data_IF_420936760819
#
_entry.id   IF_420936760819
#
_cell.length_a   1.000
_cell.length_b   1.000
_cell.length_c   1.000
_cell.angle_alpha   90.00
_cell.angle_beta   90.00
_cell.angle_gamma   90.00
#
_symmetry.space_group_name_H-M   'P 1'
#
loop_
_entity.id
_entity.type
_entity.pdbx_description
1 polymer ?
#
# COMPACT_ATOMS: atom_id res chain seq x y z
N UNK A 1 -21.56 10.55 -11.42
CA UNK A 1 -21.54 8.87 -11.50
C UNK A 1 -21.24 8.95 -12.87
N UNK A 2 -20.18 7.13 -13.28
CA UNK A 2 -20.40 6.76 -14.48
C UNK A 2 -21.41 5.78 -14.98
N UNK A 3 -21.43 6.08 -16.35
CA UNK A 3 -22.27 4.78 -16.68
C UNK A 3 -22.02 3.56 -16.62
N UNK A 4 -20.50 3.30 -17.06
CA UNK A 4 -19.79 1.96 -16.87
C UNK A 4 -19.94 1.60 -15.50
N UNK A 5 -20.53 0.36 -15.44
CA UNK A 5 -20.46 -0.78 -14.54
C UNK A 5 -19.52 -0.95 -13.86
N UNK A 6 -19.49 -1.54 -12.44
CA UNK A 6 -18.21 -2.14 -11.67
C UNK A 6 -17.31 -3.11 -12.19
N UNK A 7 -18.79 -4.21 -12.85
CA UNK A 7 -18.25 -5.49 -13.59
C UNK A 7 -17.23 -5.49 -14.33
N UNK A 8 -17.56 -4.22 -15.47
CA UNK A 8 -17.22 -3.91 -16.26
C UNK A 8 -15.37 -3.32 -16.13
N UNK A 9 -15.29 -2.18 -15.29
CA UNK A 9 -14.06 -1.58 -14.88
C UNK A 9 -13.15 -2.57 -14.09
N UNK A 10 -13.60 -3.63 -13.19
CA UNK A 10 -13.43 -4.71 -12.93
C UNK A 10 -12.51 -5.82 -13.67
N UNK A 11 -13.13 -5.87 -14.75
CA UNK A 11 -12.66 -6.89 -16.15
C UNK A 11 -11.46 -5.76 -16.59
N UNK A 12 -11.43 -5.08 -17.31
CA UNK A 12 -10.99 -4.52 -17.64
C UNK A 12 -9.31 -4.36 -17.33
N UNK A 13 -9.59 -3.74 -15.25
CA UNK A 13 -8.05 -3.78 -14.82
C UNK A 13 -7.29 -5.62 -14.11
N UNK A 14 -8.46 -6.31 -14.34
CA UNK A 14 -8.22 -7.56 -13.87
C UNK A 14 -7.63 -8.22 -15.58
N UNK A 15 -7.30 -7.37 -16.30
CA UNK A 15 -6.95 -8.77 -18.09
C UNK A 15 -5.08 -8.75 -17.69
N UNK A 16 -5.26 -9.98 -18.03
CA UNK A 16 -4.15 -10.48 -17.61
C UNK A 16 -2.24 -9.94 -18.78
N UNK A 17 -3.20 -9.63 -20.15
CA UNK A 17 -2.13 -8.35 -21.22
C UNK A 17 -1.73 -7.33 -20.51
N UNK A 18 -2.81 -6.63 -19.93
CA UNK A 18 -2.74 -5.21 -19.36
C UNK A 18 -2.09 -5.42 -18.03
N UNK A 19 -2.06 -6.72 -17.21
CA UNK A 19 -1.31 -6.66 -15.67
C UNK A 19 0.12 -6.96 -16.11
N UNK A 20 0.60 -7.94 -17.11
CA UNK A 20 1.67 -8.24 -17.35
C UNK A 20 2.03 -6.89 -18.12
N UNK A 21 1.98 -6.65 -19.02
CA UNK A 21 2.05 -5.40 -19.73
C UNK A 21 3.16 -3.96 -19.01
N UNK A 22 2.35 -4.36 -17.83
CA UNK A 22 2.54 -2.87 -16.89
C UNK A 22 3.18 -3.68 -15.64
N UNK A 23 3.38 -4.82 -15.20
CA UNK A 23 4.09 -5.47 -13.88
C UNK A 23 3.12 -5.18 -12.68
N UNK A 24 1.76 -5.22 -13.53
CA UNK A 24 0.80 -5.71 -12.19
C UNK A 24 0.62 -6.80 -12.10
N UNK A 25 -0.35 -7.61 -10.99
CA UNK A 25 -0.83 -8.87 -10.80
C UNK A 25 -2.44 -8.56 -9.92
N UNK A 26 -3.22 -9.33 -9.86
CA UNK A 26 -4.76 -9.24 -9.43
C UNK A 26 -4.14 -8.62 -8.14
N UNK A 27 -3.39 -8.93 -7.01
CA UNK A 27 -3.31 -8.50 -5.55
C UNK A 27 -3.24 -7.47 -5.98
N UNK A 28 -1.74 -6.44 -6.44
CA UNK A 28 -1.35 -5.05 -6.43
C UNK A 28 -1.76 -4.23 -7.43
N UNK A 29 -2.57 -4.57 -8.51
CA UNK A 29 -3.36 -3.47 -9.75
C UNK A 29 -3.94 -2.72 -8.88
N UNK A 30 -4.63 -2.89 -7.44
CA UNK A 30 -5.25 -1.34 -6.90
C UNK A 30 -4.09 -0.10 -6.55
N UNK A 31 -2.52 -0.91 -6.78
CA UNK A 31 -1.82 0.64 -6.47
C UNK A 31 -1.50 1.64 -7.59
N UNK A 32 -2.51 0.92 -8.65
CA UNK A 32 -2.67 2.09 -9.97
C UNK A 32 -3.25 3.76 -9.83
N UNK A 33 -4.52 3.68 -9.13
CA UNK A 33 -5.16 4.65 -8.69
C UNK A 33 -4.60 5.57 -7.37
N UNK A 34 -3.92 6.21 -8.44
CA UNK A 34 -2.91 7.33 -6.97
C UNK A 34 -4.31 8.24 -6.50
N UNK A 35 -4.44 8.61 -4.99
CA UNK A 35 -5.29 9.49 -5.00
C UNK A 35 -5.24 10.73 -5.41
N UNK A 36 -6.00 11.17 -6.11
CA UNK A 36 -6.55 12.63 -6.61
C UNK A 36 -7.78 13.09 -6.56
N UNK A 37 -8.46 14.08 -7.43
CA UNK A 37 -9.69 14.38 -8.14
C UNK A 37 -9.67 14.14 -9.41
N UNK A 38 -10.08 13.42 -10.39
CA UNK A 38 -10.41 13.20 -11.48
C UNK A 38 -12.05 13.49 -11.97
N UNK A 39 -11.21 14.50 -13.47
CA UNK A 39 -12.49 14.69 -13.31
C UNK A 39 -12.70 13.54 -15.32
N UNK A 40 -13.96 13.13 -15.21
CA UNK A 40 -14.06 12.47 -16.39
C UNK A 40 -16.08 12.42 -16.73
N UNK A 41 -15.80 12.49 -18.31
CA UNK A 41 -17.62 12.35 -18.62
C UNK A 41 -17.90 11.23 -18.10
N UNK A 42 -19.60 11.42 -18.18
CA UNK A 42 -20.36 10.37 -17.43
C UNK A 42 -20.30 9.18 -18.53
N UNK A 43 -20.25 9.02 -19.70
CA UNK A 43 -20.46 8.11 -20.66
C UNK A 43 -18.63 7.93 -20.98
N UNK A 44 -17.60 7.75 -19.75
CA UNK A 44 -16.51 6.97 -20.05
C UNK A 44 -17.01 6.11 -19.93
N UNK A 45 -16.21 5.42 -21.36
CA UNK A 45 -15.34 3.78 -20.78
C UNK A 45 -14.44 3.25 -20.06
N UNK A 46 -14.60 1.81 -19.89
CA UNK A 46 -13.78 1.14 -18.61
C UNK A 46 -12.35 1.29 -19.24
N UNK A 47 -12.29 1.24 -20.24
CA UNK A 47 -10.96 1.52 -21.47
C UNK A 47 -10.53 2.25 -21.39
N UNK A 48 -10.89 3.53 -21.19
CA UNK A 48 -11.02 5.27 -21.40
C UNK A 48 -10.50 5.53 -19.68
N UNK A 49 -11.25 4.87 -18.65
CA UNK A 49 -10.54 4.80 -17.28
C UNK A 49 -9.72 4.34 -16.92
N UNK A 50 -9.20 3.10 -17.53
CA UNK A 50 -7.82 2.30 -17.51
C UNK A 50 -6.62 3.76 -18.17
N UNK A 51 -6.89 3.31 -19.09
CA UNK A 51 -6.18 4.25 -19.47
C UNK A 51 -5.56 5.38 -19.23
N UNK A 52 -6.28 6.57 -18.54
CA UNK A 52 -6.32 7.79 -17.58
C UNK A 52 -5.24 7.07 -16.36
N UNK A 53 -5.81 6.04 -15.66
CA UNK A 53 -5.51 6.00 -14.51
C UNK A 53 -4.45 5.30 -15.05
N UNK A 54 -3.69 4.39 -15.23
CA UNK A 54 -2.32 3.91 -15.93
C UNK A 54 -0.95 5.46 -16.76
N UNK A 55 -2.09 6.44 -16.99
CA UNK A 55 -1.65 7.80 -17.49
C UNK A 55 -0.92 8.80 -16.36
N UNK A 56 -1.76 8.68 -15.21
CA UNK A 56 -1.56 9.32 -13.82
C UNK A 56 -0.62 9.01 -13.11
N UNK A 57 -0.83 7.63 -13.29
CA UNK A 57 0.30 6.39 -12.40
C UNK A 57 1.46 6.76 -12.89
N UNK A 58 1.64 6.88 -14.05
CA UNK A 58 2.90 6.74 -14.91
C UNK A 58 3.76 8.41 -14.59
N UNK A 59 2.72 9.30 -14.61
CA UNK A 59 2.96 10.37 -14.79
C UNK A 59 3.29 10.93 -12.98
N UNK A 60 2.83 10.17 -11.73
CA UNK A 60 2.67 10.42 -10.48
C UNK A 60 4.14 9.55 -10.19
N UNK A 61 4.71 8.45 -10.58
CA UNK A 61 6.36 7.96 -10.61
C UNK A 61 7.36 8.65 -11.81
N UNK A 62 7.32 9.84 -11.32
CA UNK A 62 8.39 10.63 -11.83
C UNK A 62 10.12 10.04 -11.92
N UNK A 63 10.85 10.87 -12.22
CA UNK A 63 12.10 10.26 -12.44
C UNK A 63 12.69 10.69 -10.80
N UNK A 64 12.27 11.37 -9.89
CA UNK A 64 12.28 11.42 -8.63
C UNK A 64 12.18 10.27 -7.63
N UNK A 65 11.05 10.37 -7.82
CA UNK A 65 10.40 9.29 -7.30
C UNK A 65 10.57 7.72 -7.64
N UNK A 66 10.89 7.39 -8.74
CA UNK A 66 12.17 6.19 -9.49
C UNK A 66 12.99 6.39 -8.55
N UNK A 67 13.83 7.22 -8.81
CA UNK A 67 15.07 7.18 -7.89
C UNK A 67 15.19 7.03 -6.38
N UNK A 68 14.46 7.02 -5.47
CA UNK A 68 14.19 6.95 -4.68
C UNK A 68 13.64 5.73 -4.27
N UNK A 69 12.88 4.92 -5.11
CA UNK A 69 12.24 4.05 -5.02
C UNK A 69 13.20 2.66 -5.11
N UNK A 70 13.98 3.19 -6.20
CA UNK A 70 15.34 2.42 -6.36
C UNK A 70 16.69 2.03 -5.85
N UNK A 71 16.41 3.31 -4.66
CA UNK A 71 17.49 3.31 -3.55
C UNK A 71 17.05 2.49 -2.25
N UNK A 72 15.61 2.46 -1.89
CA UNK A 72 15.14 1.29 -0.82
C UNK A 72 14.75 0.00 -1.93
N UNK A 73 15.32 -0.05 -3.08
CA UNK A 73 15.11 -1.73 -3.85
C UNK A 73 13.74 -2.13 -3.34
N UNK A 74 12.99 -1.31 -3.67
CA UNK A 74 11.62 -1.17 -3.82
C UNK A 74 10.84 -1.44 -5.49
N UNK A 75 10.13 -2.15 -5.51
CA UNK A 75 9.07 -1.88 -7.02
C UNK A 75 7.65 -0.87 -6.41
N UNK A 76 7.17 -0.08 -7.30
CA UNK A 76 6.06 1.06 -6.98
C UNK A 76 5.50 0.24 -6.64
N UNK A 77 4.46 -0.65 -6.58
CA UNK A 77 3.75 -1.56 -6.35
C UNK A 77 3.99 -2.07 -4.87
N UNK A 78 5.16 -2.64 -4.82
CA UNK A 78 5.67 -2.81 -3.11
C UNK A 78 5.81 -1.39 -2.02
N UNK A 79 6.15 0.12 -2.60
CA UNK A 79 6.33 1.16 -2.14
C UNK A 79 4.80 1.35 -1.83
N UNK A 80 3.84 1.20 -3.09
CA UNK A 80 2.71 1.54 -2.38
C UNK A 80 2.20 0.17 -1.45
N UNK A 81 2.35 -0.75 -1.45
CA UNK A 81 1.82 -1.81 -0.57
C UNK A 81 2.34 -1.13 1.01
N UNK A 82 3.55 -0.96 1.55
CA UNK A 82 3.94 -0.89 2.83
C UNK A 82 3.46 0.84 2.73
N UNK A 83 3.38 1.68 2.23
CA UNK A 83 2.67 2.56 2.37
C UNK A 83 1.25 2.81 2.55
N UNK A 84 0.72 1.85 2.65
CA UNK A 84 -0.76 1.45 2.45
C UNK A 84 -0.31 0.61 4.35
N UNK A 85 0.53 0.06 4.87
CA UNK A 85 0.69 -0.37 5.97
C UNK A 85 0.80 0.91 7.02
N UNK A 86 1.92 1.42 6.77
CA UNK A 86 2.22 2.63 7.12
C UNK A 86 1.31 3.62 7.58
N UNK A 87 0.51 3.66 6.55
CA UNK A 87 -0.94 4.85 6.71
C UNK A 87 -1.92 4.08 7.88
N UNK A 88 -1.89 2.72 7.98
CA UNK A 88 -2.50 2.19 9.09
C UNK A 88 -2.63 2.41 10.31
N UNK A 89 -1.26 2.04 10.50
CA UNK A 89 -0.23 2.46 11.61
C UNK A 89 -0.11 3.46 11.86
N UNK A 90 -0.03 4.75 11.52
CA UNK A 90 -0.23 6.43 11.80
C UNK A 90 -0.74 6.92 10.92
N UNK A 91 -2.34 6.95 11.51
CA UNK A 91 -3.42 7.59 10.91
C UNK A 91 -3.35 9.24 11.25
N UNK A 92 -3.01 9.08 12.16
CA UNK A 92 -2.95 10.90 12.89
C UNK A 92 -2.22 11.48 12.21
N UNK A 93 -0.59 11.14 12.74
CA UNK A 93 0.48 12.10 12.87
C UNK A 93 0.83 11.80 11.68
N UNK A 94 0.90 12.38 10.50
CA UNK A 94 1.78 12.28 9.30
C UNK A 94 3.06 12.12 9.36
N UNK A 95 3.54 13.32 10.54
CA UNK A 95 5.25 13.54 10.19
C UNK A 95 5.54 12.36 10.90
N UNK A 96 5.04 11.33 11.58
CA UNK A 96 5.63 10.27 11.90
C UNK A 96 5.97 8.60 11.21
N UNK A 97 5.34 9.20 10.57
CA UNK A 97 5.27 8.05 9.01
C UNK A 97 6.79 7.43 8.19
N UNK A 98 7.65 8.84 8.40
CA UNK A 98 8.94 8.61 7.63
C UNK A 98 9.47 7.14 8.61
N UNK A 99 9.85 7.77 9.69
CA UNK A 99 9.99 7.00 11.30
C UNK A 99 9.43 5.18 11.00
N UNK A 100 8.40 5.18 11.03
CA UNK A 100 7.39 4.00 10.90
C UNK A 100 8.09 3.25 9.76
N UNK A 101 7.88 4.00 8.44
CA UNK A 101 8.70 3.33 7.12
C UNK A 101 9.69 3.09 7.31
N UNK A 102 10.54 3.95 7.89
CA UNK A 102 12.33 3.27 8.63
C UNK A 102 12.30 2.19 9.13
N UNK A 103 11.67 1.75 9.88
CA UNK A 103 11.17 0.65 10.82
C UNK A 103 10.99 -0.29 10.09
N UNK A 104 9.89 -0.09 8.97
CA UNK A 104 9.68 -1.72 8.33
C UNK A 104 10.65 -2.64 6.75
N UNK A 105 11.38 -1.08 6.46
CA UNK A 105 12.12 -1.34 6.43
C UNK A 105 13.42 -1.96 6.40
N UNK A 106 13.73 -1.60 7.58
CA UNK A 106 14.69 -2.27 8.63
C UNK A 106 14.29 -3.75 8.75
N UNK A 107 13.48 -3.78 8.98
CA UNK A 107 12.68 -5.46 9.07
C UNK A 107 12.89 -6.17 7.86
N UNK A 108 11.92 -5.56 6.58
CA UNK A 108 12.43 -6.26 5.15
C UNK A 108 13.69 -6.40 5.11
N UNK A 109 14.82 -5.85 5.25
CA UNK A 109 15.94 -5.77 4.87
C UNK A 109 17.03 -6.65 5.59
N UNK A 110 16.55 -7.16 6.80
CA UNK A 110 16.94 -8.44 7.87
C UNK A 110 15.84 -9.53 7.64
N UNK A 111 15.11 -9.33 7.17
CA UNK A 111 14.21 -10.57 6.76
C UNK A 111 13.66 -11.18 7.72
N UNK A 112 12.99 -10.24 8.92
CA UNK A 112 12.17 -9.93 9.74
C UNK A 112 10.88 -10.15 9.32
N UNK A 113 9.69 -10.61 10.15
CA UNK A 113 8.16 -10.49 9.71
C UNK A 113 7.75 -9.03 10.47
N UNK A 114 6.91 -8.50 9.44
CA UNK A 114 6.35 -7.15 9.65
C UNK A 114 5.75 -6.69 11.04
N UNK A 115 5.01 -7.80 11.27
CA UNK A 115 3.92 -8.15 12.42
C UNK A 115 2.85 -7.04 12.36
N UNK A 116 2.43 -6.89 11.14
CA UNK A 116 1.40 -5.19 11.40
C UNK A 116 0.31 -5.70 11.65
N UNK A 117 -0.64 -5.35 13.11
CA UNK A 117 -1.94 -5.37 12.95
C UNK A 117 -2.96 -5.16 11.95
N UNK A 118 -2.90 -4.17 11.08
CA UNK A 118 -3.66 -3.86 10.23
C UNK A 118 -3.82 -4.72 8.80
N UNK A 119 -2.42 -5.53 8.98
CA UNK A 119 -2.65 -6.76 7.74
C UNK A 119 -2.97 -8.12 8.20
N UNK A 120 -3.64 -8.21 9.43
CA UNK A 120 -4.24 -8.97 9.94
C UNK A 120 -5.76 -9.10 9.86
N UNK A 121 -6.14 -7.43 10.02
CA UNK A 121 -7.44 -7.01 10.11
C UNK A 121 -7.66 -7.28 8.49
N UNK A 122 -6.58 -6.74 7.19
CA UNK A 122 -7.20 -6.91 6.15
C UNK A 122 -7.56 -8.36 5.59
N UNK A 123 -6.50 -9.09 6.68
CA UNK A 123 -6.81 -10.85 6.43
C UNK A 123 -7.67 -11.39 6.65
N UNK A 124 -8.04 -10.96 7.47
CA UNK A 124 -9.42 -11.09 8.39
C UNK A 124 -10.59 -10.73 7.38
N UNK A 125 -10.23 -9.75 7.10
CA UNK A 125 -11.81 -8.74 6.38
C UNK A 125 -12.93 -8.43 7.35
N UNK A 126 -12.31 -8.26 8.85
CA UNK A 126 -13.43 -7.69 9.62
C UNK A 126 -12.80 -6.54 9.73
N UNK A 127 -13.07 -5.41 9.50
CA UNK A 127 -12.73 -3.92 9.65
C UNK A 127 -13.53 -3.56 10.97
N UNK A 128 -13.75 -4.02 11.96
CA UNK A 128 -14.64 -3.72 13.33
C UNK A 128 -13.77 -4.21 14.28
N UNK A 129 -12.42 -4.95 13.87
CA UNK A 129 -11.71 -5.56 15.26
C UNK A 129 -11.23 -4.06 15.57
N UNK A 130 -10.76 -3.64 17.01
CA UNK A 130 -10.23 -3.03 17.32
C UNK A 130 -8.64 -3.04 17.94
N UNK A 131 -8.99 -4.73 18.49
CA UNK A 131 -7.50 -5.09 19.00
C UNK A 131 -7.56 -6.27 18.13
N UNK A 132 -6.35 -6.57 17.86
CA UNK A 132 -6.10 -8.49 17.29
C UNK A 132 -5.42 -9.18 18.47
N UNK A 133 -6.12 -10.35 18.52
CA UNK A 133 -6.44 -11.29 19.34
C UNK A 133 -4.58 -12.54 19.09
N UNK A 134 -4.24 -13.51 19.59
CA UNK A 134 -3.58 -14.35 19.59
C UNK A 134 -3.67 -15.47 18.58
N UNK A 135 -5.53 -15.71 18.86
CA UNK A 135 -6.09 -16.82 17.43
C UNK A 135 -5.99 -15.64 16.36
N UNK A 136 -6.23 -14.34 16.07
CA UNK A 136 -6.43 -14.12 14.62
C UNK A 136 -4.82 -14.27 14.12
N UNK A 137 -3.51 -14.43 14.78
CA UNK A 137 -2.45 -14.55 14.34
C UNK A 137 -2.41 -15.55 13.60
N UNK A 138 -3.31 -16.33 13.73
CA UNK A 138 -3.04 -17.80 13.33
C UNK A 138 -3.60 -17.83 11.65
N UNK A 139 -4.75 -17.11 11.56
CA UNK A 139 -4.85 -16.71 10.29
C UNK A 139 -4.15 -17.17 9.30
N UNK A 140 -4.26 -18.12 8.00
CA UNK A 140 -3.60 -18.43 6.76
C UNK A 140 -4.07 -17.50 5.88
N UNK A 141 -3.56 -16.98 5.99
CA UNK A 141 -3.78 -15.57 4.23
C UNK A 141 -2.30 -15.05 3.76
N UNK A 142 -1.83 -14.82 2.82
CA UNK A 142 -0.76 -14.02 2.39
C UNK A 142 -0.61 -12.97 3.04
N UNK A 143 -1.67 -12.14 3.32
CA UNK A 143 -1.76 -10.99 4.28
C UNK A 143 -1.05 -10.99 5.75
N UNK A 144 -0.98 -11.94 6.24
CA UNK A 144 -0.76 -11.92 7.36
C UNK A 144 1.16 -12.08 7.70
N UNK A 145 1.25 -11.09 8.03
CA UNK A 145 2.61 -10.18 8.00
C UNK A 145 3.30 -10.97 9.35
N UNK A 146 2.65 -11.79 10.48
CA UNK A 146 2.77 -12.36 11.76
C UNK A 146 3.26 -14.01 11.49
N UNK A 147 2.62 -14.26 10.03
CA UNK A 147 3.14 -15.86 9.70
C UNK A 147 4.12 -15.52 8.75
N UNK A 148 4.20 -14.94 7.82
CA UNK A 148 4.77 -14.86 6.44
C UNK A 148 6.00 -13.15 6.77
N UNK A 149 7.41 -13.50 6.61
CA UNK A 149 8.07 -12.70 5.92
C UNK A 149 7.67 -11.95 4.80
N UNK A 150 8.34 -10.70 4.67
CA UNK A 150 8.22 -9.40 3.99
C UNK A 150 7.31 -8.66 3.57
N UNK A 151 6.90 -8.38 2.48
CA UNK A 151 5.31 -7.78 2.14
C UNK A 151 4.67 -8.15 1.53
N UNK A 152 3.07 -8.27 1.72
CA UNK A 152 2.21 -9.27 1.30
C UNK A 152 2.29 -8.24 0.53
N UNK A 153 1.58 -9.44 -0.67
CA UNK A 153 0.75 -9.67 -2.20
C UNK A 153 0.51 -8.27 -2.82
N UNK A 154 0.21 -7.17 -1.58
CA UNK A 154 -0.24 -6.01 -2.27
C UNK A 154 -1.13 -5.37 -1.36
N UNK A 155 -1.09 -4.02 -1.48
CA UNK A 155 -1.69 -2.86 -0.45
C UNK A 155 -2.71 -3.19 0.16
N UNK A 156 -3.14 -3.03 1.52
CA UNK A 156 -5.00 -3.15 2.37
C UNK A 156 -5.42 -2.19 1.87
N UNK A 157 -4.49 -0.87 1.62
CA UNK A 157 -5.75 0.05 1.27
C UNK A 157 -4.60 0.92 0.02
N UNK A 158 -5.60 2.03 -0.39
CA UNK A 158 -5.23 3.08 -1.61
C UNK A 158 -4.78 4.02 -0.77
N UNK A 159 -3.22 4.17 -0.45
CA UNK A 159 -2.56 4.56 0.52
C UNK A 159 -2.42 5.98 -0.02
N UNK A 160 -2.55 7.10 0.87
CA UNK A 160 -2.63 8.54 0.32
C UNK A 160 -0.65 8.72 0.13
N UNK A 161 -0.64 9.89 -1.25
CA UNK A 161 0.78 10.37 -1.75
C UNK A 161 1.43 10.98 -0.38
N UNK A 162 0.96 10.95 0.86
CA UNK A 162 2.10 11.75 1.98
C UNK A 162 2.71 10.11 2.64
N UNK A 163 1.70 8.99 2.50
CA UNK A 163 2.00 7.72 3.04
C UNK A 163 3.42 7.33 1.78
N UNK A 164 3.20 7.42 0.64
CA UNK A 164 3.89 6.98 -0.75
C UNK A 164 4.80 7.65 -0.12
N UNK A 165 5.19 9.24 -0.38
CA UNK A 165 6.73 9.76 -0.21
C UNK A 165 7.26 10.09 1.03
N UNK A 166 6.20 9.27 2.56
CA UNK A 166 7.12 8.82 3.45
C UNK A 166 7.66 7.55 3.51
N UNK A 167 7.58 6.30 2.91
CA UNK A 167 8.07 5.68 2.31
C UNK A 167 9.61 5.37 1.45
N UNK A 168 9.11 6.77 0.52
CA UNK A 168 10.34 7.24 -0.75
C UNK A 168 11.16 8.03 0.46
N UNK A 169 10.61 8.73 1.67
CA UNK A 169 11.38 9.28 2.24
C UNK A 169 11.70 8.98 4.13
N UNK A 170 11.61 7.71 3.67
CA UNK A 170 11.65 6.11 5.17
C UNK A 170 13.06 7.60 5.57
N UNK A 171 12.77 7.62 7.54
CA UNK A 171 13.91 8.02 7.81
C UNK A 171 15.28 6.90 8.18
N UNK A 172 16.23 7.54 8.22
CA UNK A 172 17.27 6.31 8.41
C UNK A 172 17.93 5.99 9.43
N UNK A 173 17.35 5.39 10.50
CA UNK A 173 17.91 4.86 12.00
C UNK A 173 18.24 3.21 11.28
N UNK A 174 18.50 2.75 13.11
CA UNK A 174 18.07 0.85 13.19
C UNK A 174 17.43 0.81 14.04
N UNK A 175 16.08 1.17 14.40
CA UNK A 175 15.10 1.15 15.07
C UNK A 175 14.36 -0.38 14.30
N UNK A 176 14.10 -1.35 14.99
CA UNK A 176 13.08 -2.02 14.36
C UNK A 176 11.74 -2.83 15.29
N UNK A 177 11.60 -2.01 16.50
CA UNK A 177 10.29 -2.12 17.06
C UNK A 177 10.15 -0.45 17.39
N UNK A 178 9.02 -0.25 17.57
CA UNK A 178 8.32 0.80 17.95
C UNK A 178 6.77 0.48 19.28
N UNK A 179 6.96 1.95 20.22
CA UNK A 179 6.16 1.18 20.90
C UNK A 179 5.28 2.81 21.68
N UNK A 180 4.18 2.83 21.70
CA UNK A 180 3.60 4.09 22.16
C UNK A 180 3.59 4.89 22.66
N UNK A 181 3.56 6.24 22.87
CA UNK A 181 3.94 7.16 23.92
C UNK A 181 3.09 6.85 25.21
N UNK A 182 3.34 6.86 26.48
CA UNK A 182 2.31 6.54 28.18
C UNK A 182 0.99 7.48 27.62
N UNK A 183 1.48 8.63 27.27
CA UNK A 183 0.39 9.53 26.85
C UNK A 183 -0.36 8.98 25.35
N UNK A 184 -0.28 8.51 24.52
CA UNK A 184 -0.85 7.82 23.70
C UNK A 184 -0.61 9.20 22.26
N UNK A 185 0.69 10.25 22.55
CA UNK A 185 0.49 11.49 21.57
C UNK A 185 1.50 10.62 20.54
N UNK A 186 2.28 9.96 20.39
CA UNK A 186 2.69 8.96 19.34
C UNK A 186 3.65 8.03 19.58
N UNK A 187 4.54 7.68 18.67
CA UNK A 187 5.78 6.55 19.13
C UNK A 187 7.07 7.27 19.31
#
# INVERSE_FOLDING_TARGET
FLEVDSNEIHKYFIDPNFLKKNNFNTNNIISVFIPNTYEFYWNTSAEKLRKRMLKEYNSFWNRTRRNKASKIKLTYAEVSTLASIVEKEQNIKKDERPMIAGLYLNRIYQNMKLESDPTLIYALKDFSINRVLNKDKKVNSPYNTYKYKGLPPGPICIPSINSIDAVLNASDHDYIFMCAKEDFSGY
#
